data_IF_101190908995
#
_entry.id   IF_101190908995
#
_cell.length_a   1.000
_cell.length_b   1.000
_cell.length_c   1.000
_cell.angle_alpha   90.00
_cell.angle_beta   90.00
_cell.angle_gamma   90.00
#
_symmetry.space_group_name_H-M   'P 1'
#
loop_
_entity.id
_entity.type
_entity.pdbx_description
1 polymer ?
#
# COMPACT_ATOMS: atom_id res chain seq x y z
N UNK A 1 4.81 -40.76 47.90
CA UNK A 1 5.06 -42.17 48.09
C UNK A 1 4.52 -42.20 46.12
N UNK A 2 5.28 -42.43 45.50
CA UNK A 2 5.24 -42.78 44.08
C UNK A 2 4.18 -41.80 42.72
N UNK A 3 3.99 -41.51 41.71
CA UNK A 3 5.41 -41.92 41.04
C UNK A 3 4.68 -41.09 39.67
N UNK A 4 5.45 -40.63 39.04
CA UNK A 4 5.12 -40.12 37.34
C UNK A 4 4.23 -40.42 36.51
N UNK A 5 3.62 -39.25 35.51
CA UNK A 5 3.84 -39.97 34.29
C UNK A 5 4.36 -38.03 33.60
N UNK A 6 5.44 -38.16 32.82
CA UNK A 6 5.94 -36.53 31.90
C UNK A 6 6.10 -37.55 30.69
N UNK A 7 5.06 -36.66 30.15
CA UNK A 7 4.57 -36.88 28.27
C UNK A 7 6.30 -36.43 27.47
N UNK A 8 6.77 -36.91 27.37
CA UNK A 8 8.11 -36.11 26.24
C UNK A 8 7.69 -35.70 24.84
N UNK A 9 7.76 -34.53 24.52
CA UNK A 9 7.43 -34.11 22.98
C UNK A 9 8.76 -33.60 22.65
N UNK A 10 9.04 -34.70 21.42
CA UNK A 10 10.36 -34.80 21.14
C UNK A 10 9.87 -33.88 19.68
N UNK A 11 10.09 -32.54 19.68
CA UNK A 11 9.87 -31.84 18.34
C UNK A 11 11.59 -31.84 17.49
N UNK A 12 10.60 -32.65 16.18
CA UNK A 12 11.81 -32.73 15.00
C UNK A 12 12.22 -31.30 14.70
N UNK A 13 13.52 -30.84 14.15
CA UNK A 13 13.54 -29.71 13.81
C UNK A 13 14.11 -30.17 12.56
N UNK A 14 12.87 -29.91 11.37
CA UNK A 14 13.27 -29.86 10.09
C UNK A 14 14.18 -28.50 9.56
N UNK A 15 15.86 -28.45 9.80
CA UNK A 15 16.98 -27.67 9.12
C UNK A 15 16.49 -27.14 7.46
N UNK A 16 15.65 -26.24 6.81
CA UNK A 16 15.93 -26.14 5.46
C UNK A 16 16.94 -25.51 5.35
N UNK A 17 18.60 -25.72 4.67
CA UNK A 17 19.02 -25.67 4.09
C UNK A 17 19.25 -24.86 2.76
N UNK A 18 18.88 -23.33 2.49
CA UNK A 18 19.19 -22.87 1.14
C UNK A 18 20.70 -22.83 0.84
N UNK A 19 20.58 -23.98 -0.40
CA UNK A 19 22.37 -23.61 -1.12
C UNK A 19 21.98 -22.76 -2.14
N UNK A 20 22.99 -21.67 -2.11
CA UNK A 20 22.67 -20.41 -3.22
C UNK A 20 23.56 -21.06 -4.23
N UNK A 21 22.80 -21.80 -5.17
CA UNK A 21 23.94 -21.99 -6.64
C UNK A 21 24.07 -20.66 -7.14
N UNK A 22 25.32 -20.59 -7.32
CA UNK A 22 26.04 -19.85 -7.98
C UNK A 22 26.81 -20.21 -9.65
N UNK A 23 25.87 -19.51 -10.58
CA UNK A 23 26.12 -20.30 -11.95
C UNK A 23 27.55 -19.72 -12.21
N UNK A 24 28.61 -20.17 -13.10
CA UNK A 24 29.19 -19.72 -13.71
C UNK A 24 28.85 -19.09 -14.99
N UNK A 25 29.34 -18.36 -15.76
CA UNK A 25 29.30 -18.09 -17.53
C UNK A 25 30.57 -18.23 -17.86
N UNK A 26 30.38 -19.22 -19.13
CA UNK A 26 31.42 -19.77 -19.51
C UNK A 26 31.37 -19.27 -21.13
N UNK A 27 32.38 -18.32 -21.50
CA UNK A 27 32.18 -17.50 -23.07
C UNK A 27 32.29 -18.96 -24.13
N UNK A 28 31.33 -18.92 -25.13
CA UNK A 28 31.58 -20.23 -25.84
C UNK A 28 32.38 -19.37 -27.07
N UNK A 29 33.84 -19.30 -27.58
CA UNK A 29 33.89 -19.27 -29.09
C UNK A 29 33.94 -20.43 -29.84
N UNK A 30 32.85 -20.00 -31.04
CA UNK A 30 32.58 -20.96 -32.15
C UNK A 30 33.63 -20.19 -33.45
N UNK A 31 34.53 -21.84 -32.95
CA UNK A 31 35.38 -22.07 -34.81
C UNK A 31 34.95 -22.77 -35.57
N UNK A 32 34.53 -21.99 -36.48
CA UNK A 32 33.82 -22.97 -37.62
C UNK A 32 35.24 -24.11 -38.38
N UNK A 33 34.44 -25.07 -38.63
CA UNK A 33 35.32 -26.24 -39.03
C UNK A 33 34.57 -26.88 -40.46
N UNK A 34 35.44 -26.51 -41.43
CA UNK A 34 35.34 -26.74 -43.04
C UNK A 34 35.33 -28.44 -43.30
N UNK A 35 34.47 -28.80 -44.16
CA UNK A 35 34.95 -30.00 -45.46
C UNK A 35 33.68 -29.50 -46.39
N UNK A 36 34.26 -30.16 -47.58
CA UNK A 36 33.79 -29.73 -48.32
C UNK A 36 33.15 -30.61 -49.57
N UNK A 37 32.46 -29.84 -50.87
CA UNK A 37 31.85 -30.76 -51.52
C UNK A 37 30.87 -30.27 -52.77
N UNK A 38 31.27 -30.10 -54.06
CA UNK A 38 30.71 -30.14 -54.83
C UNK A 38 30.02 -28.89 -55.61
N UNK A 39 30.46 -28.74 -57.15
CA UNK A 39 30.64 -27.46 -58.20
C UNK A 39 30.16 -27.38 -59.25
N UNK A 40 29.69 -26.67 -60.07
CA UNK A 40 29.84 -25.37 -60.11
C UNK A 40 28.50 -25.20 -61.24
N UNK A 41 27.64 -23.80 -60.98
CA UNK A 41 27.68 -22.49 -62.23
C UNK A 41 27.01 -22.96 -63.90
N UNK A 42 25.67 -22.03 -64.26
CA UNK A 42 26.15 -20.83 -65.12
C UNK A 42 25.24 -19.29 -64.88
N UNK A 43 25.74 -18.87 -64.36
CA UNK A 43 25.79 -17.04 -65.23
C UNK A 43 25.18 -16.06 -66.01
N UNK A 44 25.38 -15.48 -65.57
CA UNK A 44 24.64 -13.75 -66.02
C UNK A 44 23.26 -13.20 -66.26
N UNK A 45 22.54 -12.60 -65.77
CA UNK A 45 22.45 -11.20 -66.35
C UNK A 45 22.36 -9.94 -65.67
N UNK A 46 22.80 -8.38 -65.44
CA UNK A 46 22.66 -7.77 -65.30
C UNK A 46 21.81 -6.69 -66.63
N UNK A 47 21.11 -5.64 -66.57
CA UNK A 47 20.95 -4.39 -66.13
C UNK A 47 19.96 -4.00 -65.46
N UNK A 48 19.67 -2.78 -64.43
CA UNK A 48 20.05 -1.49 -64.97
C UNK A 48 19.71 -0.72 -63.90
N UNK A 49 20.21 0.63 -64.02
CA UNK A 49 20.39 1.61 -63.16
C UNK A 49 19.43 2.99 -63.70
N UNK A 50 18.75 3.58 -61.64
CA UNK A 50 18.38 4.49 -61.50
C UNK A 50 19.09 5.31 -60.39
N UNK A 51 19.17 6.40 -60.53
CA UNK A 51 19.92 7.73 -59.96
C UNK A 51 19.53 7.90 -58.83
N UNK A 52 20.09 8.80 -57.33
CA UNK A 52 19.40 9.25 -56.30
C UNK A 52 19.42 10.84 -56.71
N UNK A 53 17.98 11.54 -56.24
CA UNK A 53 18.10 12.85 -56.19
C UNK A 53 18.76 13.37 -54.96
N UNK A 54 19.46 15.09 -54.90
CA UNK A 54 20.31 15.48 -54.11
C UNK A 54 20.12 16.14 -52.94
N UNK A 55 20.43 16.22 -51.71
CA UNK A 55 19.98 16.83 -50.81
C UNK A 55 20.44 18.38 -50.70
N UNK A 56 19.36 19.24 -49.97
CA UNK A 56 20.28 20.62 -49.48
C UNK A 56 20.31 20.71 -48.07
N UNK A 57 21.64 21.13 -47.76
CA UNK A 57 22.30 21.78 -46.83
C UNK A 57 20.95 22.38 -45.46
N UNK A 58 21.37 22.23 -43.96
CA UNK A 58 21.72 22.78 -43.14
C UNK A 58 21.69 24.26 -42.67
N UNK A 59 21.26 25.01 -41.97
CA UNK A 59 22.36 25.88 -40.96
C UNK A 59 22.62 25.71 -39.74
N UNK A 60 23.35 26.01 -39.27
CA UNK A 60 23.95 25.94 -37.87
C UNK A 60 23.23 26.83 -36.75
N UNK A 61 23.11 26.35 -35.72
CA UNK A 61 22.83 26.47 -34.08
C UNK A 61 23.29 25.55 -33.13
N UNK A 62 23.96 25.95 -31.96
CA UNK A 62 24.23 25.11 -30.98
C UNK A 62 22.68 24.99 -30.23
N UNK A 63 21.64 24.18 -29.82
CA UNK A 63 20.81 23.96 -28.79
C UNK A 63 21.27 23.17 -27.90
N UNK A 64 21.88 23.55 -26.59
CA UNK A 64 21.92 23.23 -25.26
C UNK A 64 20.51 22.70 -24.83
N UNK A 65 20.31 21.62 -25.02
CA UNK A 65 19.10 20.47 -24.57
C UNK A 65 18.96 21.19 -22.75
N UNK A 66 18.28 22.12 -22.61
CA UNK A 66 18.09 21.45 -20.80
C UNK A 66 17.14 20.26 -20.84
N UNK A 67 17.90 19.68 -19.52
CA UNK A 67 17.13 18.54 -19.48
C UNK A 67 15.81 18.94 -18.86
N UNK A 68 14.79 17.64 -19.21
CA UNK A 68 13.54 18.26 -18.99
C UNK A 68 13.32 18.33 -17.44
N UNK A 69 12.50 19.71 -17.31
CA UNK A 69 12.26 19.81 -15.70
C UNK A 69 11.78 18.46 -14.97
N UNK A 70 12.73 18.29 -13.59
CA UNK A 70 12.24 16.77 -13.03
C UNK A 70 11.15 17.12 -12.80
N UNK A 71 9.69 15.70 -12.74
CA UNK A 71 8.21 16.09 -12.56
C UNK A 71 8.26 16.63 -11.31
N UNK A 72 7.50 17.47 -10.95
CA UNK A 72 6.77 18.24 -9.36
C UNK A 72 6.51 17.46 -8.53
N UNK A 73 7.73 17.41 -7.39
CA UNK A 73 7.27 16.94 -5.84
C UNK A 73 5.53 16.74 -5.85
N UNK A 74 5.14 15.37 -5.61
CA UNK A 74 3.78 15.30 -5.33
C UNK A 74 3.36 15.60 -4.17
N UNK A 75 3.28 17.04 -3.64
CA UNK A 75 2.42 17.50 -2.78
C UNK A 75 1.63 18.62 -3.42
N UNK A 76 0.72 18.76 -3.35
CA UNK A 76 -0.58 19.77 -3.99
C UNK A 76 -0.63 20.04 -5.50
N UNK A 77 -1.15 19.12 -5.95
CA UNK A 77 -2.72 19.19 -6.85
C UNK A 77 -3.81 19.06 -6.02
N UNK A 78 -4.36 20.33 -5.72
CA UNK A 78 -5.57 20.30 -5.19
C UNK A 78 -5.99 20.65 -6.60
N UNK A 79 -7.17 19.94 -7.14
CA UNK A 79 -7.75 20.30 -7.99
C UNK A 79 -9.11 21.51 -7.62
N UNK A 80 -9.40 22.43 -8.02
CA UNK A 80 -10.40 23.20 -7.51
C UNK A 80 -11.95 23.18 -7.85
N UNK A 81 -11.95 22.30 -6.95
CA UNK A 81 -13.57 22.03 -6.65
C UNK A 81 -14.07 21.54 -5.58
N UNK A 82 -13.33 20.83 -4.73
CA UNK A 82 -14.22 20.53 -2.99
C UNK A 82 -13.84 21.19 -2.08
N UNK A 83 -14.26 22.51 -1.58
CA UNK A 83 -14.03 22.93 -0.12
C UNK A 83 -15.24 23.14 0.03
N UNK A 84 -15.76 21.89 0.46
CA UNK A 84 -16.73 21.98 1.69
C UNK A 84 -17.30 20.74 2.65
N UNK A 85 -16.96 20.47 3.48
CA UNK A 85 -17.37 19.54 4.24
C UNK A 85 -15.89 18.57 5.11
N UNK A 86 -15.09 18.78 4.87
CA UNK A 86 -13.87 17.59 5.15
C UNK A 86 -12.97 18.53 6.41
N UNK A 87 -13.35 17.51 7.71
CA UNK A 87 -12.66 18.59 8.60
C UNK A 87 -10.70 18.29 8.40
N UNK A 88 -9.87 19.40 8.05
CA UNK A 88 -8.06 18.89 8.01
C UNK A 88 -7.90 18.46 8.83
N UNK A 89 -8.42 18.34 9.61
CA UNK A 89 -7.75 17.26 10.98
C UNK A 89 -7.72 15.82 10.37
N UNK A 90 -9.09 15.83 9.91
CA UNK A 90 -9.19 13.92 9.85
C UNK A 90 -8.51 13.61 8.58
N UNK A 91 -7.64 14.06 7.60
CA UNK A 91 -6.93 13.21 6.52
C UNK A 91 -5.54 13.30 7.16
N UNK A 92 -4.73 14.21 8.22
CA UNK A 92 -3.53 13.93 8.44
C UNK A 92 -2.93 12.36 9.48
N UNK A 93 -2.32 11.91 8.62
CA UNK A 93 -1.69 11.03 9.63
C UNK A 93 -0.75 11.68 11.16
N UNK A 94 -1.13 10.89 12.06
CA UNK A 94 -0.53 10.38 13.53
C UNK A 94 0.33 9.77 13.87
N UNK A 95 1.60 9.97 14.56
CA UNK A 95 2.17 8.88 14.70
C UNK A 95 1.48 8.48 15.83
N UNK A 96 1.86 7.09 15.92
CA UNK A 96 1.82 6.03 17.18
C UNK A 96 2.18 4.88 17.56
N UNK A 97 1.88 4.23 18.41
CA UNK A 97 2.54 2.91 19.16
C UNK A 97 2.73 2.04 17.83
N UNK A 98 4.18 1.36 17.08
CA UNK A 98 4.48 0.54 16.10
C UNK A 98 4.59 1.18 15.11
N UNK A 99 4.84 2.00 14.79
CA UNK A 99 5.24 2.82 13.64
C UNK A 99 6.72 3.10 14.02
N UNK A 100 7.58 3.19 12.23
CA UNK A 100 8.75 3.03 12.41
C UNK A 100 8.97 3.94 11.54
N UNK A 101 9.90 4.61 11.98
CA UNK A 101 10.34 5.77 11.59
C UNK A 101 11.98 5.58 10.78
N UNK A 102 12.51 6.28 10.00
CA UNK A 102 13.65 6.89 9.57
C UNK A 102 14.28 8.17 10.09
N UNK A 103 14.93 8.21 10.80
CA UNK A 103 15.33 9.47 11.20
C UNK A 103 17.34 9.74 10.97
N UNK A 104 17.21 10.70 9.65
CA UNK A 104 18.52 11.15 9.38
C UNK A 104 18.87 12.51 9.98
N UNK A 105 19.89 12.82 10.11
CA UNK A 105 20.27 13.74 11.04
C UNK A 105 21.72 14.43 10.06
N UNK A 106 21.75 15.51 9.21
CA UNK A 106 22.68 15.83 8.36
C UNK A 106 23.15 17.13 8.77
N UNK A 107 24.29 17.86 8.38
CA UNK A 107 25.01 18.60 8.76
C UNK A 107 24.33 19.88 8.18
N UNK A 108 24.28 21.11 8.32
CA UNK A 108 23.77 22.42 7.76
C UNK A 108 25.04 22.67 6.78
N UNK A 109 24.40 22.68 5.42
CA UNK A 109 25.18 23.34 4.42
C UNK A 109 26.51 24.61 4.74
N UNK A 110 27.27 24.59 4.40
CA UNK A 110 28.05 26.02 4.92
C UNK A 110 29.60 25.49 5.46
N UNK A 111 29.91 26.61 6.26
CA UNK A 111 31.38 26.57 6.94
C UNK A 111 31.53 25.69 7.92
N UNK A 112 32.46 24.59 8.25
CA UNK A 112 32.19 23.88 9.08
C UNK A 112 32.40 24.43 10.07
N UNK A 113 31.49 24.10 11.47
CA UNK A 113 31.31 24.77 12.86
C UNK A 113 31.87 23.23 13.48
N UNK A 114 32.95 23.41 14.37
CA UNK A 114 33.28 22.44 15.50
C UNK A 114 32.50 22.70 16.44
N UNK A 115 32.15 20.66 16.98
CA UNK A 115 31.54 20.44 18.13
C UNK A 115 31.92 19.43 18.51
N UNK A 116 30.91 19.01 18.97
CA UNK A 116 31.21 17.31 20.66
C UNK A 116 31.46 16.23 19.58
N UNK A 117 32.67 15.75 19.87
CA UNK A 117 33.01 14.55 18.73
C UNK A 117 33.96 14.80 17.73
N UNK A 118 34.47 16.14 17.51
CA UNK A 118 35.23 16.03 16.50
C UNK A 118 36.54 15.43 17.31
N UNK A 119 37.59 15.29 16.15
CA UNK A 119 39.20 15.21 16.35
C UNK A 119 39.94 16.21 15.67
N UNK A 120 40.53 16.98 16.46
CA UNK A 120 41.24 18.56 15.74
C UNK A 120 43.12 17.96 15.76
N UNK A 121 43.84 18.10 15.02
CA UNK A 121 44.83 18.61 15.27
C UNK A 121 45.53 20.11 15.28
N UNK A 122 46.41 20.13 16.32
CA UNK A 122 47.02 21.65 15.96
C UNK A 122 48.36 21.54 16.27
N UNK A 123 49.47 21.81 14.95
CA UNK A 123 50.71 22.25 14.82
C UNK A 123 51.14 23.62 15.31
N UNK A 124 52.18 23.77 16.43
CA UNK A 124 53.08 25.05 16.33
C UNK A 124 54.38 24.93 15.94
N UNK A 125 54.31 25.81 14.66
CA UNK A 125 55.47 25.69 13.78
C UNK A 125 56.69 26.35 15.04
N UNK A 126 57.63 25.75 14.98
CA UNK A 126 58.88 25.90 15.95
C UNK A 126 58.96 25.63 17.32
N UNK A 127 57.58 25.23 17.61
CA UNK A 127 57.24 24.48 19.01
C UNK A 127 56.68 23.35 19.22
N UNK A 128 57.11 22.03 18.23
CA UNK A 128 56.33 20.99 18.87
C UNK A 128 56.05 20.32 19.87
N UNK A 129 56.72 20.73 21.10
CA UNK A 129 55.97 20.28 22.72
C UNK A 129 54.36 20.97 22.54
N UNK A 130 54.10 22.30 21.58
CA UNK A 130 53.06 22.59 21.64
C UNK A 130 52.43 22.07 21.13
N UNK A 131 52.21 21.31 20.16
CA UNK A 131 51.68 20.15 18.79
C UNK A 131 50.86 19.27 19.99
N UNK A 132 49.80 19.17 19.65
CA UNK A 132 48.70 17.66 20.05
C UNK A 132 47.65 17.67 19.06
N UNK A 133 46.64 16.59 19.37
CA UNK A 133 45.71 15.92 18.54
C UNK A 133 44.64 16.29 19.89
N UNK A 134 43.66 16.82 19.71
CA UNK A 134 42.42 16.52 20.93
C UNK A 134 40.97 15.95 20.16
N UNK A 135 40.15 15.03 20.91
CA UNK A 135 38.87 15.00 21.06
C UNK A 135 37.92 16.32 21.44
N UNK A 136 37.13 16.67 20.68
CA UNK A 136 36.40 18.20 21.71
C UNK A 136 35.39 17.28 22.42
N UNK A 137 35.25 17.24 23.41
CA UNK A 137 34.60 16.45 24.82
C UNK A 137 33.20 17.23 24.65
N UNK A 138 31.74 16.45 25.11
CA UNK A 138 30.78 16.77 25.47
C UNK A 138 30.24 18.43 25.50
N UNK A 139 31.11 18.85 26.29
CA UNK A 139 30.59 20.30 27.01
C UNK A 139 31.51 21.45 25.32
N UNK A 140 31.65 20.60 24.60
CA UNK A 140 32.55 21.58 23.53
C UNK A 140 33.86 21.59 23.73
N UNK A 141 34.36 21.90 24.87
CA UNK A 141 35.76 22.21 25.22
C UNK A 141 37.02 20.89 24.87
N UNK A 142 38.45 21.54 24.68
CA UNK A 142 39.56 20.43 24.48
C UNK A 142 40.69 21.21 25.85
N UNK A 143 41.37 20.13 26.01
CA UNK A 143 42.24 20.76 26.85
C UNK A 143 43.66 20.94 26.06
N UNK A 144 44.37 22.59 26.30
CA UNK A 144 45.41 22.98 25.60
C UNK A 144 46.16 22.81 26.54
N UNK A 145 47.80 22.50 26.17
CA UNK A 145 48.86 22.69 26.77
C UNK A 145 49.10 24.26 27.05
N UNK A 146 49.26 24.52 28.10
CA UNK A 146 49.58 25.95 28.93
C UNK A 146 48.33 26.85 28.70
N UNK A 147 47.14 26.09 28.00
CA UNK A 147 45.78 27.00 28.03
C UNK A 147 45.28 26.52 29.22
N UNK A 148 45.26 25.16 29.56
CA UNK A 148 44.32 24.61 30.12
C UNK A 148 42.76 24.24 29.11
N UNK A 149 41.92 24.21 30.12
CA UNK A 149 40.34 24.08 29.09
C UNK A 149 39.89 25.25 27.96
N UNK A 150 39.91 25.02 26.85
CA UNK A 150 39.44 26.12 25.71
C UNK A 150 38.42 25.49 24.68
N UNK A 151 37.25 26.34 25.23
CA UNK A 151 35.75 26.19 24.29
C UNK A 151 35.81 26.67 22.75
N UNK A 152 36.02 25.43 22.23
CA UNK A 152 35.90 25.39 20.63
C UNK A 152 34.46 25.26 20.02
N UNK A 153 33.53 24.98 21.39
CA UNK A 153 32.11 24.85 20.78
C UNK A 153 31.56 26.33 19.15
N UNK A 154 30.88 25.76 18.40
CA UNK A 154 30.26 26.47 17.75
C UNK A 154 31.15 27.22 16.32
N UNK A 155 33.00 27.37 16.51
CA UNK A 155 33.60 27.79 15.65
C UNK A 155 34.28 27.83 14.50
N UNK A 156 34.50 28.41 13.70
CA UNK A 156 34.71 27.81 12.42
C UNK A 156 36.60 26.88 12.66
N UNK A 157 37.23 26.27 11.65
CA UNK A 157 38.51 25.78 12.12
C UNK A 157 39.65 27.06 12.08
N UNK A 158 39.36 28.50 11.13
CA UNK A 158 40.09 29.50 11.29
C UNK A 158 39.86 30.57 12.98
N UNK A 159 38.69 30.53 13.48
CA UNK A 159 38.44 31.25 14.79
C UNK A 159 38.64 30.45 15.58
N UNK A 160 38.68 28.80 15.65
CA UNK A 160 39.44 27.96 16.69
C UNK A 160 41.20 28.51 16.79
N UNK A 161 41.91 28.53 15.33
CA UNK A 161 43.24 28.45 15.19
C UNK A 161 43.53 30.05 16.13
N UNK A 162 42.50 30.68 15.09
CA UNK A 162 42.93 31.99 16.02
C UNK A 162 43.02 32.46 17.65
N UNK A 163 42.18 31.94 18.00
CA UNK A 163 41.41 31.66 19.64
C UNK A 163 42.33 31.17 20.53
N UNK A 164 43.36 30.17 20.08
CA UNK A 164 44.38 29.34 20.68
C UNK A 164 45.95 29.83 20.15
N UNK A 165 46.09 30.36 18.86
CA UNK A 165 47.22 31.35 18.67
C UNK A 165 47.43 32.62 19.47
N UNK A 166 45.98 33.61 19.82
CA UNK A 166 45.74 34.59 20.53
C UNK A 166 46.30 33.82 21.88
N UNK A 167 46.10 33.09 22.68
CA UNK A 167 45.74 32.37 23.75
C UNK A 167 47.26 32.05 24.14
N UNK A 168 48.58 31.64 23.06
CA UNK A 168 49.88 31.82 23.22
C UNK A 168 50.64 32.88 22.81
N UNK A 169 50.31 33.49 22.55
CA UNK A 169 50.64 34.82 22.84
C UNK A 169 51.29 35.56 24.12
N UNK A 170 50.51 34.65 25.19
CA UNK A 170 51.66 34.98 26.73
C UNK A 170 52.52 34.25 27.39
N UNK A 171 52.59 33.06 26.26
CA UNK A 171 53.47 32.06 26.20
C UNK A 171 54.75 31.84 25.36
N UNK A 172 54.23 32.66 24.52
CA UNK A 172 55.15 32.16 23.12
C UNK A 172 55.03 33.57 22.50
N UNK A 173 56.53 34.03 21.81
CA UNK A 173 56.65 35.22 20.70
C UNK A 173 56.23 34.59 19.89
N UNK A 174 55.35 35.34 18.72
CA UNK A 174 54.87 35.39 17.36
C UNK A 174 55.08 33.35 16.63
N UNK A 175 53.65 32.90 17.74
CA UNK A 175 53.35 31.46 17.40
C UNK A 175 52.70 31.35 16.16
N UNK A 176 53.04 30.47 15.64
CA UNK A 176 52.60 30.20 14.35
C UNK A 176 51.90 28.43 14.04
N UNK A 177 50.16 28.64 14.39
CA UNK A 177 49.79 27.80 14.76
C UNK A 177 48.82 27.48 13.63
N UNK A 178 48.88 26.46 13.25
CA UNK A 178 47.88 25.75 12.08
C UNK A 178 47.02 24.10 12.83
N UNK A 179 45.73 25.11 12.20
CA UNK A 179 44.49 23.90 12.57
C UNK A 179 44.13 22.57 12.07
N UNK A 180 43.97 21.68 12.14
CA UNK A 180 43.34 20.78 11.20
C UNK A 180 42.05 19.94 12.12
N UNK A 181 41.23 19.56 11.03
CA UNK A 181 40.21 18.56 11.08
C UNK A 181 40.64 17.18 10.59
N UNK A 182 41.15 16.34 11.80
CA UNK A 182 41.62 15.06 11.48
C UNK A 182 40.23 14.22 11.48
N UNK A 183 38.97 14.37 12.13
CA UNK A 183 37.58 13.29 11.74
C UNK A 183 36.56 14.41 12.36
N UNK A 184 35.62 14.40 11.44
CA UNK A 184 34.39 14.58 11.68
C UNK A 184 33.43 13.70 12.83
N UNK A 185 32.86 14.58 13.40
CA UNK A 185 31.39 13.91 14.00
C UNK A 185 31.44 12.94 13.13
N UNK A 186 30.74 11.82 13.27
CA UNK A 186 29.23 10.91 11.74
C UNK A 186 27.95 11.25 12.35
N UNK A 187 28.02 10.99 10.99
CA UNK A 187 26.48 11.48 10.82
C UNK A 187 25.21 10.33 11.86
N UNK A 188 24.58 10.95 12.01
CA UNK A 188 23.09 10.38 13.06
C UNK A 188 22.14 9.39 12.43
N UNK A 189 22.38 8.33 11.94
CA UNK A 189 21.24 8.10 11.05
C UNK A 189 21.34 6.28 11.88
N UNK A 190 19.37 6.27 12.28
CA UNK A 190 18.57 5.66 13.06
C UNK A 190 17.61 5.18 12.70
N UNK A 191 17.27 4.00 12.72
CA UNK A 191 15.89 3.59 12.69
C UNK A 191 14.88 3.84 14.22
N UNK A 192 14.18 4.10 14.59
CA UNK A 192 13.34 3.80 15.84
C UNK A 192 12.12 3.37 15.30
N UNK A 193 11.44 2.61 16.46
CA UNK A 193 10.17 1.99 15.88
C UNK A 193 9.69 2.81 17.13
N UNK A 194 8.37 3.17 17.37
CA UNK A 194 7.24 4.24 18.36
C UNK A 194 7.31 2.53 19.20
N UNK A 195 7.25 2.94 20.61
CA UNK A 195 7.18 1.76 21.40
C UNK A 195 5.47 2.30 21.76
N UNK A 196 5.04 1.26 22.73
CA UNK A 196 3.59 1.01 23.34
C UNK A 196 3.02 2.44 24.69
N UNK A 197 4.49 2.97 24.73
CA UNK A 197 4.15 3.99 25.40
C UNK A 197 4.29 5.72 24.31
N UNK A 198 4.75 5.22 23.18
CA UNK A 198 4.32 6.64 22.33
C UNK A 198 5.67 7.04 22.10
N UNK A 199 6.68 6.57 22.61
CA UNK A 199 7.75 7.16 22.44
C UNK A 199 9.12 6.20 21.41
N UNK A 200 10.40 7.54 21.51
CA UNK A 200 11.17 6.63 20.67
C UNK A 200 12.56 7.11 21.31
N UNK A 201 13.51 5.83 21.56
CA UNK A 201 15.07 6.62 22.21
C UNK A 201 15.90 7.11 21.12
N UNK A 202 16.09 8.33 21.45
CA UNK A 202 17.20 8.98 20.47
C UNK A 202 18.20 9.05 21.29
N UNK A 203 19.22 8.77 20.16
CA UNK A 203 20.84 8.65 20.62
C UNK A 203 21.48 9.94 21.92
N UNK A 204 22.13 9.77 22.37
CA UNK A 204 22.61 11.50 23.21
C UNK A 204 21.83 12.24 23.75
N UNK A 205 20.63 11.88 23.50
CA UNK A 205 19.31 12.52 24.21
C UNK A 205 18.57 12.09 25.04
N UNK A 206 18.36 10.55 24.33
CA UNK A 206 17.65 10.05 25.34
C UNK A 206 15.52 9.18 25.03
N UNK A 207 14.85 9.35 26.05
CA UNK A 207 13.69 8.98 25.69
C UNK A 207 12.79 10.24 24.88
N UNK A 208 12.31 10.24 23.59
CA UNK A 208 11.22 11.53 22.83
C UNK A 208 10.47 11.21 22.52
N UNK A 209 8.69 11.95 23.17
CA UNK A 209 7.63 11.55 22.54
C UNK A 209 6.96 12.00 21.70
N UNK A 210 6.47 11.08 20.49
CA UNK A 210 6.03 11.26 19.12
C UNK A 210 4.47 10.80 19.24
N UNK A 211 3.71 10.05 19.93
CA UNK A 211 2.61 9.83 19.66
C UNK A 211 1.56 10.97 19.30
N UNK A 212 0.55 11.04 18.36
CA UNK A 212 -0.22 12.18 17.94
C UNK A 212 0.49 13.07 17.49
N UNK A 213 1.96 13.59 16.74
CA UNK A 213 2.17 14.32 16.61
C UNK A 213 2.14 13.97 14.94
N UNK A 214 2.33 15.16 13.85
CA UNK A 214 2.31 14.41 12.48
C UNK A 214 3.93 14.62 12.49
N UNK A 215 4.82 14.04 11.28
CA UNK A 215 5.81 13.65 10.88
C UNK A 215 6.63 14.72 10.97
N UNK A 216 6.20 16.20 10.61
CA UNK A 216 6.95 17.43 10.30
C UNK A 216 7.23 17.89 12.04
N UNK A 217 5.74 17.98 13.08
CA UNK A 217 5.70 18.14 14.15
C UNK A 217 7.20 17.33 15.27
N UNK A 218 6.97 15.84 14.60
CA UNK A 218 7.80 14.77 14.97
C UNK A 218 9.19 15.31 14.74
N UNK A 219 10.03 16.05 13.55
CA UNK A 219 11.21 16.09 12.79
C UNK A 219 11.70 17.57 13.65
N UNK A 220 10.70 18.16 13.87
CA UNK A 220 10.99 19.62 14.64
C UNK A 220 11.38 19.24 16.35
N UNK A 221 10.29 18.45 17.14
CA UNK A 221 10.77 17.81 18.48
C UNK A 221 11.79 17.18 18.52
N UNK A 222 12.14 16.35 17.62
CA UNK A 222 13.60 15.48 17.68
C UNK A 222 14.60 16.93 17.45
N UNK A 223 14.69 17.56 16.41
CA UNK A 223 15.97 18.35 15.86
C UNK A 223 16.12 19.34 17.26
N UNK A 224 14.36 19.93 18.32
CA UNK A 224 14.77 20.73 19.32
C UNK A 224 15.38 20.07 20.25
N UNK A 225 15.23 18.69 20.28
CA UNK A 225 16.20 17.84 21.19
C UNK A 225 17.59 17.38 21.12
N UNK A 226 18.09 17.41 19.89
CA UNK A 226 19.00 17.20 19.46
C UNK A 226 20.08 18.55 19.61
N UNK A 227 18.99 19.56 19.23
CA UNK A 227 20.13 21.02 19.58
C UNK A 227 20.91 21.11 20.75
N UNK A 228 20.57 20.55 21.74
CA UNK A 228 21.29 20.27 23.05
C UNK A 228 22.40 20.17 23.10
N UNK A 229 22.92 19.19 21.71
CA UNK A 229 24.06 18.37 22.19
C UNK A 229 24.79 18.78 20.99
N UNK A 230 24.00 19.47 19.48
CA UNK A 230 24.78 18.97 18.27
C UNK A 230 24.22 20.73 17.85
N UNK A 231 25.04 20.86 17.58
CA UNK A 231 25.26 22.56 16.52
C UNK A 231 24.34 22.84 15.22
N UNK A 232 23.45 23.11 15.06
CA UNK A 232 22.00 23.46 14.12
C UNK A 232 22.03 22.10 13.57
N UNK A 233 21.69 21.11 14.09
CA UNK A 233 21.54 20.20 13.72
C UNK A 233 20.09 19.95 12.18
N UNK A 234 20.47 19.77 10.94
CA UNK A 234 19.20 18.90 10.10
C UNK A 234 18.48 17.58 10.23
N UNK A 235 17.71 17.89 10.46
CA UNK A 235 17.01 16.64 10.67
C UNK A 235 15.85 16.10 9.89
N UNK A 236 15.91 15.05 8.91
CA UNK A 236 14.80 15.02 7.80
C UNK A 236 14.48 13.60 8.72
N UNK A 237 13.07 13.27 8.73
CA UNK A 237 12.84 12.43 9.36
C UNK A 237 11.55 11.41 8.56
N UNK A 238 11.36 10.09 8.21
CA UNK A 238 10.77 9.67 7.39
C UNK A 238 10.10 8.50 7.78
N UNK A 239 8.74 7.88 7.33
CA UNK A 239 8.24 7.24 7.82
C UNK A 239 8.65 5.85 7.01
N UNK A 240 8.86 4.69 7.58
CA UNK A 240 9.32 3.46 6.96
C UNK A 240 8.45 2.49 7.25
N UNK A 241 7.69 2.09 8.50
CA UNK A 241 6.86 1.14 8.21
C UNK A 241 5.18 1.65 8.91
N UNK A 242 4.26 1.50 8.51
CA UNK A 242 2.95 2.03 9.18
C UNK A 242 2.44 0.46 10.61
N UNK A 243 2.21 1.31 11.46
CA UNK A 243 1.44 -0.45 11.89
C UNK A 243 0.50 -0.39 11.30
N UNK A 244 -0.11 -1.84 11.25
CA UNK A 244 -1.84 -1.81 10.73
C UNK A 244 -2.56 -1.80 11.48
N UNK A 245 -3.30 -0.38 10.86
CA UNK A 245 -5.22 -0.19 11.71
C UNK A 245 -5.74 -1.23 11.67
N UNK A 246 -6.54 -1.16 13.05
CA UNK A 246 -7.51 -2.30 12.92
C UNK A 246 -8.92 -1.58 13.09
N UNK A 247 -9.61 -1.81 12.02
CA UNK A 247 -11.33 -0.82 11.72
C UNK A 247 -12.21 -1.87 12.08
N UNK A 248 -13.47 -1.45 12.38
CA UNK A 248 -14.71 -2.42 12.49
C UNK A 248 -15.73 -1.62 11.40
N UNK A 249 -16.22 -3.10 10.86
CA UNK A 249 -17.17 -2.35 9.44
C UNK A 249 -18.13 -3.10 9.64
N UNK A 250 -19.21 -2.18 10.14
CA UNK A 250 -20.90 -3.03 10.31
C UNK A 250 -21.77 -2.18 9.14
N UNK A 251 -23.57 -2.94 9.21
CA UNK A 251 -23.85 -2.40 8.16
C UNK A 251 -24.07 -3.42 7.16
N UNK A 252 -24.56 -2.33 6.49
CA UNK A 252 -24.77 -3.69 4.89
C UNK A 252 -23.36 -3.98 4.08
N UNK A 253 -22.73 -4.17 4.45
CA UNK A 253 -21.72 -5.26 3.65
C UNK A 253 -21.94 -6.28 3.64
N UNK A 254 -21.04 -7.10 3.23
CA UNK A 254 -21.05 -8.79 2.56
C UNK A 254 -20.58 -9.41 4.35
N UNK A 255 -19.42 -8.94 4.49
CA UNK A 255 -19.01 -9.51 5.75
C UNK A 255 -18.44 -8.26 6.64
N UNK A 256 -19.37 -8.37 7.55
CA UNK A 256 -19.37 -7.44 8.59
C UNK A 256 -18.30 -8.15 9.36
N UNK A 257 -17.51 -7.05 10.30
CA UNK A 257 -16.48 -7.54 11.46
C UNK A 257 -15.49 -6.50 11.65
N UNK A 258 -14.01 -7.11 12.52
CA UNK A 258 -13.18 -6.28 12.56
C UNK A 258 -11.76 -6.42 11.67
N UNK A 259 -11.23 -5.36 10.78
CA UNK A 259 -10.41 -5.43 9.81
C UNK A 259 -9.37 -5.29 9.90
N UNK A 260 -8.12 -5.83 9.90
CA UNK A 260 -6.56 -5.31 10.03
C UNK A 260 -6.04 -4.88 8.51
N UNK A 261 -5.99 -3.31 8.48
CA UNK A 261 -5.69 -2.71 7.24
C UNK A 261 -4.11 -2.42 7.51
N UNK A 262 -3.28 -3.88 6.27
CA UNK A 262 -2.08 -3.58 6.34
C UNK A 262 -1.82 -2.34 4.60
N UNK A 263 -2.10 -1.34 4.95
CA UNK A 263 -1.63 -0.13 3.98
C UNK A 263 -1.19 1.23 4.63
N UNK A 264 -0.42 1.33 3.62
CA UNK A 264 0.72 2.98 3.59
C UNK A 264 -0.62 4.13 3.73
N UNK A 265 -1.69 4.07 3.36
CA UNK A 265 -2.74 4.86 2.97
C UNK A 265 -3.69 3.98 2.91
N UNK A 266 -4.44 3.31 4.57
CA UNK A 266 -5.59 2.90 5.02
C UNK A 266 -7.07 3.61 4.76
N UNK A 267 -7.82 3.51 3.43
CA UNK A 267 -9.01 4.22 3.09
C UNK A 267 -10.00 3.50 2.86
N UNK A 268 -11.53 4.35 3.11
CA UNK A 268 -12.81 3.58 3.50
C UNK A 268 -12.94 2.52 2.04
N UNK A 269 -12.88 3.13 0.86
CA UNK A 269 -12.86 1.83 0.03
C UNK A 269 -12.31 0.51 0.10
N UNK A 270 -11.11 0.42 0.37
CA UNK A 270 -10.12 -0.62 0.33
C UNK A 270 -10.48 -1.38 1.90
N UNK A 271 -11.09 -0.49 3.02
CA UNK A 271 -11.85 -1.35 3.73
C UNK A 271 -12.87 -1.98 3.32
N UNK A 272 -13.63 -1.09 2.69
CA UNK A 272 -15.42 -2.03 2.26
C UNK A 272 -14.67 -3.15 1.13
N UNK A 273 -14.06 -2.94 0.49
CA UNK A 273 -13.28 -4.05 -0.49
C UNK A 273 -12.94 -5.63 0.95
N UNK A 274 -12.16 -5.42 1.70
CA UNK A 274 -12.19 -6.13 2.37
C UNK A 274 -13.20 -6.88 3.14
N UNK A 275 -14.10 -6.35 3.64
CA UNK A 275 -15.21 -6.63 3.86
C UNK A 275 -15.70 -7.28 2.85
N UNK A 276 -15.77 -7.36 1.72
CA UNK A 276 -16.13 -8.01 0.47
C UNK A 276 -17.30 -7.28 -0.43
N UNK A 277 -16.88 -6.11 -0.01
CA UNK A 277 -18.02 -5.07 -0.98
C UNK A 277 -19.18 -4.33 -0.50
N UNK A 278 -19.89 -3.67 -0.90
CA UNK A 278 -21.26 -3.50 -0.31
C UNK A 278 -22.31 -4.09 -0.50
N UNK A 279 -23.17 -4.34 0.54
CA UNK A 279 -24.21 -5.62 0.28
C UNK A 279 -25.04 -4.59 -0.52
N UNK A 280 -26.51 -5.82 -1.18
CA UNK A 280 -27.67 -5.21 -2.06
C UNK A 280 -28.02 -3.78 -1.57
N UNK A 281 -28.86 -3.89 -0.28
CA UNK A 281 -29.41 -2.61 0.30
C UNK A 281 -28.31 -1.64 0.50
N UNK A 282 -26.93 -1.55 0.59
CA UNK A 282 -26.16 -0.41 0.70
C UNK A 282 -26.53 0.47 0.36
N UNK A 283 -26.80 1.71 1.26
CA UNK A 283 -26.78 2.96 0.89
C UNK A 283 -25.43 3.91 1.16
N UNK A 284 -24.53 3.60 -0.11
CA UNK A 284 -23.38 4.04 -0.19
C UNK A 284 -23.61 5.83 -0.56
N UNK A 285 -24.28 6.74 0.02
CA UNK A 285 -24.53 8.08 0.21
C UNK A 285 -24.40 8.62 1.61
N UNK A 286 -24.30 7.56 1.84
CA UNK A 286 -24.69 8.15 3.78
C UNK A 286 -23.83 7.34 4.43
N UNK A 287 -22.21 6.59 4.00
CA UNK A 287 -21.66 6.24 4.81
C UNK A 287 -21.09 6.65 5.87
N UNK A 288 -20.75 6.07 7.65
CA UNK A 288 -20.37 7.12 8.39
C UNK A 288 -19.03 6.36 8.85
N UNK A 289 -17.77 7.11 8.76
CA UNK A 289 -16.88 6.58 9.57
C UNK A 289 -16.92 7.62 10.82
N UNK A 290 -17.22 7.05 11.91
CA UNK A 290 -16.70 7.13 13.32
C UNK A 290 -15.13 7.12 14.18
N UNK A 291 -14.56 7.86 14.53
CA UNK A 291 -13.81 8.35 15.20
C UNK A 291 -13.64 8.24 16.47
N UNK A 292 -13.33 7.63 17.54
CA UNK A 292 -13.18 7.81 19.12
C UNK A 292 -11.91 8.84 18.66
N UNK A 293 -11.85 10.18 19.97
CA UNK A 293 -10.51 11.08 19.73
C UNK A 293 -9.60 10.40 20.94
N UNK A 294 -8.51 11.16 21.25
CA UNK A 294 -7.83 10.94 23.02
C UNK A 294 -8.47 10.99 23.93
N UNK A 295 -9.61 12.38 23.97
CA UNK A 295 -10.56 13.03 24.70
C UNK A 295 -11.80 11.76 25.42
N UNK A 296 -11.45 11.35 24.41
CA UNK A 296 -12.71 10.18 24.59
C UNK A 296 -14.38 10.30 23.83
N UNK A 297 -14.39 11.55 22.86
CA UNK A 297 -15.14 12.12 22.25
C UNK A 297 -15.25 11.32 21.18
N UNK A 298 -16.23 11.10 20.16
CA UNK A 298 -16.39 10.72 18.88
C UNK A 298 -17.16 11.31 17.72
N UNK A 299 -16.41 11.76 16.92
CA UNK A 299 -16.38 12.14 15.66
C UNK A 299 -17.20 11.55 14.96
N UNK A 300 -18.03 11.69 13.92
CA UNK A 300 -18.64 11.26 12.66
C UNK A 300 -18.61 12.09 11.59
N UNK A 301 -17.95 11.44 10.52
CA UNK A 301 -18.28 12.08 8.97
C UNK A 301 -19.12 11.12 8.11
N UNK A 302 -19.64 11.35 7.59
CA UNK A 302 -20.86 11.01 6.32
C UNK A 302 -19.65 11.54 5.38
N UNK A 303 -19.88 10.19 4.60
CA UNK A 303 -18.99 10.34 2.99
C UNK A 303 -20.52 9.71 2.32
N UNK A 304 -20.20 10.39 0.63
CA UNK A 304 -21.40 10.22 -0.23
C UNK A 304 -20.35 9.02 -1.23
N UNK A 305 -20.04 7.60 -0.94
CA UNK A 305 -18.91 7.02 -2.22
C UNK A 305 -20.03 7.12 -3.46
N UNK A 306 -21.46 7.13 -3.98
CA UNK A 306 -22.29 7.41 -5.02
C UNK A 306 -22.17 8.30 -6.03
N UNK A 307 -22.76 8.98 -5.36
CA UNK A 307 -22.69 10.20 -6.31
C UNK A 307 -21.07 10.50 -7.41
N UNK A 308 -19.79 10.30 -6.37
CA UNK A 308 -18.87 9.86 -7.52
C UNK A 308 -18.61 9.09 -8.72
N UNK A 309 -19.54 7.92 -8.24
CA UNK A 309 -19.78 6.70 -9.56
C UNK A 309 -20.47 7.08 -10.24
N UNK A 310 -21.64 8.11 -10.28
CA UNK A 310 -22.48 8.27 -11.24
C UNK A 310 -22.12 9.71 -12.12
N UNK A 311 -21.24 9.91 -11.52
CA UNK A 311 -20.55 11.34 -12.20
C UNK A 311 -18.90 11.26 -12.92
N UNK A 312 -18.68 10.18 -12.58
CA UNK A 312 -17.61 9.93 -13.02
C UNK A 312 -16.18 10.32 -12.48
N UNK A 313 -16.18 11.10 -10.98
CA UNK A 313 -15.80 12.02 -10.01
C UNK A 313 -14.89 11.35 -9.28
N UNK A 314 -13.97 12.07 -8.43
CA UNK A 314 -12.82 11.15 -7.55
C UNK A 314 -13.92 11.10 -6.04
N UNK A 315 -13.87 9.57 -5.92
CA UNK A 315 -14.59 9.14 -4.60
C UNK A 315 -13.72 9.58 -3.54
N UNK A 316 -14.10 9.98 -2.16
CA UNK A 316 -13.60 10.55 -1.30
C UNK A 316 -12.80 9.55 -0.58
N UNK A 317 -11.30 10.11 -0.30
CA UNK A 317 -10.55 9.83 -0.10
C UNK A 317 -10.22 10.18 1.54
N UNK A 318 -11.06 9.36 2.50
CA UNK A 318 -11.18 9.64 3.87
C UNK A 318 -9.97 8.54 4.10
N UNK A 319 -8.49 9.00 5.15
CA UNK A 319 -7.70 8.51 5.44
C UNK A 319 -8.23 7.45 6.88
N UNK A 320 -8.47 6.40 6.72
CA UNK A 320 -8.98 5.67 8.36
C UNK A 320 -7.51 5.83 9.07
N UNK A 321 -7.88 5.66 10.56
CA UNK A 321 -6.90 5.79 11.69
C UNK A 321 -7.45 4.00 12.36
N UNK A 322 -6.37 3.62 13.57
CA UNK A 322 -6.63 2.84 14.29
C UNK A 322 -7.83 2.48 15.50
N UNK A 323 -8.93 1.96 15.44
CA UNK A 323 -9.91 1.93 16.26
C UNK A 323 -11.06 2.84 15.32
N UNK A 324 -11.17 3.13 14.35
CA UNK A 324 -12.01 3.65 13.22
C UNK A 324 -12.98 2.67 12.98
N UNK A 325 -14.35 3.22 12.97
CA UNK A 325 -15.59 2.33 12.74
C UNK A 325 -16.57 2.65 11.46
N UNK A 326 -16.63 2.20 10.70
CA UNK A 326 -17.49 2.24 9.33
C UNK A 326 -18.47 1.65 9.19
N UNK A 327 -19.67 2.22 9.11
CA UNK A 327 -21.14 2.12 9.13
C UNK A 327 -21.50 2.09 7.82
N UNK A 328 -22.30 1.34 7.44
CA UNK A 328 -22.66 1.47 5.55
C UNK A 328 -24.43 1.44 6.22
N UNK A 329 -25.21 2.33 6.12
CA UNK A 329 -26.80 2.55 6.43
C UNK A 329 -27.41 1.20 5.44
N UNK A 330 -28.21 0.83 5.61
CA UNK A 330 -29.36 0.23 4.71
C UNK A 330 -29.98 1.46 4.26
N UNK A 331 -30.81 1.41 2.64
CA UNK A 331 -31.23 2.40 1.96
C UNK A 331 -32.68 2.13 2.16
N UNK A 332 -33.49 2.97 2.36
CA UNK A 332 -34.76 2.89 2.31
C UNK A 332 -35.17 3.35 0.72
N UNK A 333 -35.84 1.84 0.34
CA UNK A 333 -36.24 2.23 -1.28
C UNK A 333 -37.48 2.10 -1.69
N UNK A 334 -38.59 3.05 -0.68
CA UNK A 334 -39.64 3.09 -0.85
C UNK A 334 -39.67 5.05 -2.26
N UNK A 335 -38.53 5.70 -1.74
CA UNK A 335 -38.58 7.02 -2.56
C UNK A 335 -37.43 6.97 -3.41
N UNK A 336 -36.30 5.93 -3.99
CA UNK A 336 -35.09 6.28 -4.10
C UNK A 336 -35.25 5.65 -5.31
N UNK A 337 -36.00 6.80 -6.23
CA UNK A 337 -35.13 6.11 -7.97
C UNK A 337 -33.97 6.83 -8.57
N UNK A 338 -33.08 7.39 -7.86
CA UNK A 338 -32.02 8.12 -8.30
C UNK A 338 -31.08 7.37 -8.08
N UNK A 339 -31.30 5.76 -7.38
CA UNK A 339 -30.08 5.31 -7.04
C UNK A 339 -29.87 4.23 -8.06
N UNK A 340 -28.78 3.76 -8.87
CA UNK A 340 -28.30 2.71 -10.12
C UNK A 340 -27.67 2.14 -9.45
N UNK A 341 -28.43 0.53 -8.94
CA UNK A 341 -28.01 0.18 -8.92
C UNK A 341 -26.58 -0.42 -9.25
N UNK A 342 -26.84 -0.85 -10.71
CA UNK A 342 -26.06 -1.50 -12.03
C UNK A 342 -24.82 -0.90 -11.64
N UNK A 343 -24.97 0.45 -11.57
CA UNK A 343 -23.70 1.22 -11.65
C UNK A 343 -23.06 0.83 -10.65
N UNK A 344 -23.54 0.48 -9.04
CA UNK A 344 -22.52 0.11 -7.90
C UNK A 344 -22.01 -0.88 -8.28
N UNK A 345 -23.05 -2.43 -8.91
CA UNK A 345 -22.40 -3.55 -9.03
C UNK A 345 -21.08 -3.56 -9.75
N UNK A 346 -20.80 -2.83 -10.84
CA UNK A 346 -20.07 -2.72 -11.60
C UNK A 346 -18.54 -1.64 -11.51
N UNK A 347 -18.88 -1.37 -9.79
CA UNK A 347 -17.65 -0.13 -9.26
C UNK A 347 -16.74 -1.60 -8.49
N UNK A 348 -15.88 -0.76 -8.31
CA UNK A 348 -14.99 -1.35 -7.36
C UNK A 348 -15.16 -1.51 -5.78
N UNK A 349 -16.04 -0.79 -5.14
CA UNK A 349 -17.12 -0.78 -3.84
C UNK A 349 -18.08 -2.01 -3.99
N UNK A 350 -18.24 -2.66 -4.68
CA UNK A 350 -19.08 -3.57 -4.62
C UNK A 350 -18.34 -5.32 -4.26
N UNK A 351 -19.09 -6.27 -4.18
CA UNK A 351 -18.07 -7.05 -4.11
C UNK A 351 -17.39 -7.55 -5.87
N UNK A 352 -16.23 -7.73 -5.89
CA UNK A 352 -14.85 -8.20 -6.87
C UNK A 352 -15.70 -9.59 -7.91
N UNK A 353 -16.35 -10.47 -6.84
CA UNK A 353 -17.18 -11.64 -7.61
C UNK A 353 -18.66 -11.62 -7.31
N UNK A 354 -18.49 -12.70 -8.00
CA UNK A 354 -20.67 -13.06 -7.44
C UNK A 354 -20.80 -14.35 -7.66
N UNK A 355 -21.19 -14.99 -6.65
CA UNK A 355 -21.24 -17.00 -7.02
C UNK A 355 -22.96 -16.76 -7.63
N UNK A 356 -22.85 -17.43 -8.79
CA UNK A 356 -24.16 -18.18 -8.95
C UNK A 356 -24.09 -19.58 -9.15
N UNK A 357 -25.43 -20.16 -8.28
CA UNK A 357 -26.12 -21.73 -8.65
C UNK A 357 -26.49 -21.93 -9.73
N UNK A 358 -25.94 -22.98 -10.75
CA UNK A 358 -26.09 -23.68 -11.96
C UNK A 358 -27.01 -25.09 -11.48
N UNK A 359 -28.43 -25.55 -11.29
CA UNK A 359 -28.62 -26.17 -11.30
C UNK A 359 -29.42 -27.09 -12.25
N UNK A 360 -28.59 -27.68 -12.72
CA UNK A 360 -28.42 -28.41 -14.60
C UNK A 360 -29.33 -30.18 -14.39
N UNK A 361 -30.36 -30.11 -14.66
CA UNK A 361 -31.67 -31.49 -14.62
C UNK A 361 -30.70 -32.44 -15.71
N UNK A 362 -30.00 -32.19 -16.78
CA UNK A 362 -29.33 -32.57 -17.78
C UNK A 362 -28.11 -32.78 -17.41
N UNK A 363 -27.41 -32.61 -16.76
CA UNK A 363 -26.21 -32.78 -16.72
C UNK A 363 -25.97 -33.04 -14.95
N UNK A 364 -27.10 -33.19 -14.07
CA UNK A 364 -27.35 -34.17 -12.79
C UNK A 364 -26.43 -34.03 -11.78
N UNK A 365 -26.62 -32.11 -11.60
CA UNK A 365 -26.47 -31.68 -10.38
C UNK A 365 -26.20 -29.46 -10.33
N UNK A 366 -26.05 -29.61 -9.01
CA UNK A 366 -25.64 -28.21 -8.52
C UNK A 366 -24.17 -28.03 -8.67
N UNK A 367 -24.05 -26.77 -9.48
CA UNK A 367 -22.32 -25.91 -9.59
C UNK A 367 -22.55 -25.02 -9.18
N UNK A 368 -21.91 -24.49 -8.25
CA UNK A 368 -21.29 -22.84 -8.46
C UNK A 368 -20.64 -22.75 -9.19
N UNK A 369 -20.63 -21.45 -9.50
CA UNK A 369 -19.94 -20.65 -10.53
C UNK A 369 -19.66 -19.31 -10.43
N UNK A 370 -18.20 -19.29 -9.76
CA UNK A 370 -17.74 -17.97 -9.53
C UNK A 370 -17.87 -16.76 -10.85
N UNK A 371 -18.46 -15.74 -11.10
CA UNK A 371 -18.31 -15.17 -11.74
C UNK A 371 -17.36 -13.18 -11.34
N UNK A 372 -16.49 -12.82 -12.26
CA UNK A 372 -17.02 -11.42 -11.40
C UNK A 372 -18.25 -10.51 -11.51
N UNK A 373 -18.24 -9.80 -11.01
CA UNK A 373 -19.41 -8.35 -10.14
C UNK A 373 -19.82 -7.70 -12.14
N UNK A 374 -20.61 -8.24 -12.19
CA UNK A 374 -21.36 -7.31 -13.77
C UNK A 374 -21.51 -8.10 -15.15
N UNK A 375 -20.98 -9.21 -14.56
CA UNK A 375 -21.65 -10.32 -15.62
C UNK A 375 -22.72 -10.83 -15.76
N UNK A 376 -23.00 -11.50 -17.03
CA UNK A 376 -24.88 -11.62 -17.37
C UNK A 376 -24.90 -12.98 -17.28
N UNK A 377 -25.77 -13.72 -17.80
CA UNK A 377 -26.79 -14.73 -18.26
C UNK A 377 -25.56 -15.50 -18.75
N UNK A 378 -25.25 -14.86 -20.02
CA UNK A 378 -24.36 -15.35 -20.98
C UNK A 378 -23.02 -16.33 -20.61
N UNK A 379 -22.07 -15.16 -19.64
CA UNK A 379 -20.84 -15.74 -18.93
C UNK A 379 -20.93 -16.81 -17.98
N UNK A 380 -22.80 -17.07 -17.83
CA UNK A 380 -22.85 -18.37 -16.90
C UNK A 380 -22.60 -19.83 -17.78
N UNK A 381 -23.61 -19.61 -18.80
CA UNK A 381 -23.73 -21.04 -19.86
C UNK A 381 -22.41 -21.01 -20.74
N UNK A 382 -21.21 -20.37 -20.69
CA UNK A 382 -19.82 -20.52 -21.67
C UNK A 382 -19.28 -21.68 -20.24
N UNK A 383 -19.51 -22.08 -18.99
CA UNK A 383 -19.07 -22.67 -18.19
C UNK A 383 -20.18 -24.08 -17.58
N UNK A 384 -20.74 -24.36 -18.27
CA UNK A 384 -22.06 -25.17 -18.38
C UNK A 384 -22.15 -26.01 -19.77
N UNK A 385 -22.18 -27.46 -19.68
CA UNK A 385 -22.59 -28.38 -20.53
C UNK A 385 -23.91 -28.36 -21.06
N UNK A 386 -24.75 -27.37 -21.51
CA UNK A 386 -25.91 -27.69 -22.72
C UNK A 386 -26.21 -28.43 -23.67
N UNK A 387 -25.63 -29.37 -23.64
CA UNK A 387 -25.72 -30.01 -24.64
C UNK A 387 -27.00 -31.11 -25.25
N UNK A 388 -27.79 -31.35 -23.74
CA UNK A 388 -28.85 -31.78 -23.49
C UNK A 388 -30.32 -31.36 -22.70
N UNK A 389 -29.81 -29.89 -22.45
CA UNK A 389 -30.76 -28.98 -22.06
C UNK A 389 -31.39 -28.20 -23.02
N UNK A 390 -32.62 -28.15 -22.33
CA UNK A 390 -33.85 -27.10 -22.99
C UNK A 390 -33.30 -25.42 -22.84
N UNK A 391 -32.09 -24.43 -24.03
CA UNK A 391 -31.99 -23.57 -24.00
C UNK A 391 -33.18 -22.52 -24.38
N UNK A 392 -34.66 -23.48 -24.84
CA UNK A 392 -35.42 -22.20 -24.65
C UNK A 392 -36.27 -21.49 -23.55
N UNK A 393 -36.35 -22.68 -22.28
CA UNK A 393 -36.83 -22.35 -21.41
C UNK A 393 -36.06 -22.60 -20.20
N UNK A 394 -35.72 -21.25 -19.36
CA UNK A 394 -34.54 -21.27 -18.08
C UNK A 394 -34.94 -20.47 -17.47
N UNK A 395 -34.97 -21.07 -15.91
CA UNK A 395 -35.28 -20.22 -14.92
C UNK A 395 -34.53 -19.59 -14.30
N UNK A 396 -34.28 -18.07 -13.92
CA UNK A 396 -33.86 -17.20 -12.93
C UNK A 396 -34.16 -17.53 -11.82
N UNK A 397 -33.58 -17.68 -10.60
CA UNK A 397 -34.16 -17.54 -9.44
C UNK A 397 -33.41 -16.34 -8.67
N UNK A 398 -34.13 -15.54 -8.14
CA UNK A 398 -33.55 -14.81 -7.26
C UNK A 398 -34.26 -14.33 -6.53
N UNK A 399 -33.61 -13.97 -5.34
CA UNK A 399 -34.38 -13.12 -3.55
C UNK A 399 -34.70 -12.08 -4.38
N UNK A 400 -36.04 -11.50 -3.63
CA UNK A 400 -36.60 -9.98 -3.83
C UNK A 400 -36.25 -9.77 -2.49
N UNK A 401 -35.40 -8.65 -1.60
CA UNK A 401 -35.11 -8.37 -0.28
C UNK A 401 -36.31 -7.83 -0.14
N UNK A 402 -36.90 -7.03 -0.81
CA UNK A 402 -37.83 -6.28 -0.79
C UNK A 402 -39.33 -6.64 -0.09
N UNK A 403 -39.62 -8.34 -1.13
CA UNK A 403 -40.89 -8.61 -0.86
C UNK A 403 -40.30 -10.19 0.18
N UNK A 404 -38.99 -10.60 0.53
CA UNK A 404 -38.57 -11.26 1.20
C UNK A 404 -38.81 -12.87 1.11
N UNK A 405 -38.62 -12.66 -0.38
CA UNK A 405 -39.25 -13.74 -1.15
C UNK A 405 -38.35 -14.23 -2.21
N UNK A 406 -38.38 -15.45 -3.26
CA UNK A 406 -37.79 -15.66 -4.42
C UNK A 406 -38.47 -14.99 -5.58
N UNK A 407 -38.34 -14.47 -6.72
CA UNK A 407 -38.72 -13.95 -7.94
C UNK A 407 -38.08 -15.23 -8.96
N UNK A 408 -39.03 -15.49 -10.13
CA UNK A 408 -38.81 -16.24 -10.68
C UNK A 408 -38.51 -15.67 -12.36
N UNK A 409 -37.47 -15.30 -12.78
CA UNK A 409 -38.09 -14.83 -14.24
C UNK A 409 -37.31 -16.50 -15.31
N UNK A 410 -38.06 -16.24 -16.40
CA UNK A 410 -38.17 -16.90 -17.52
C UNK A 410 -36.88 -16.25 -18.54
N UNK A 411 -35.94 -17.04 -18.78
CA UNK A 411 -35.12 -16.53 -20.36
C UNK A 411 -35.21 -17.69 -21.06
N UNK A 412 -34.81 -17.21 -22.46
CA UNK A 412 -34.44 -17.87 -23.48
C UNK A 412 -33.14 -18.25 -23.92
N UNK A 413 -31.90 -19.00 -23.63
CA UNK A 413 -30.44 -18.61 -23.82
C UNK A 413 -30.32 -18.59 -25.34
N UNK A 414 -31.55 -19.14 -26.37
CA UNK A 414 -31.01 -19.27 -27.59
C UNK A 414 -31.15 -17.73 -27.99
N UNK A 415 -32.15 -16.72 -27.28
CA UNK A 415 -32.54 -15.76 -27.68
C UNK A 415 -31.09 -14.78 -27.50
N UNK A 416 -30.70 -15.16 -26.21
CA UNK A 416 -29.61 -14.51 -25.78
C UNK A 416 -28.36 -14.83 -26.43
N UNK A 417 -28.21 -16.08 -26.77
CA UNK A 417 -26.99 -15.93 -27.31
C UNK A 417 -27.26 -15.48 -28.58
N UNK A 418 -28.23 -15.09 -29.41
CA UNK A 418 -28.35 -14.61 -30.95
C UNK A 418 -28.57 -13.21 -30.62
N UNK A 419 -28.13 -12.54 -29.55
CA UNK A 419 -28.17 -10.90 -29.24
C UNK A 419 -28.75 -10.50 -29.00
N UNK A 420 -30.21 -11.25 -27.95
CA UNK A 420 -31.21 -9.97 -27.74
C UNK A 420 -30.85 -10.24 -25.86
N UNK A 421 -30.50 -9.00 -26.10
CA UNK A 421 -30.26 -8.06 -24.96
C UNK A 421 -31.42 -8.37 -23.72
N UNK A 422 -32.61 -8.36 -23.89
CA UNK A 422 -33.99 -8.93 -22.96
C UNK A 422 -33.32 -9.94 -22.48
N UNK A 423 -32.74 -10.83 -22.80
CA UNK A 423 -32.81 -12.51 -22.01
C UNK A 423 -30.95 -12.36 -21.48
N UNK A 424 -30.34 -11.19 -22.04
CA UNK A 424 -29.05 -11.30 -21.42
C UNK A 424 -28.99 -10.57 -20.48
N UNK A 425 -29.69 -11.22 -18.98
CA UNK A 425 -30.08 -10.64 -17.16
C UNK A 425 -28.93 -10.15 -16.84
N UNK A 426 -28.19 -9.15 -16.20
CA UNK A 426 -27.17 -8.74 -15.64
C UNK A 426 -27.44 -9.75 -14.14
N UNK A 427 -26.43 -10.90 -13.81
CA UNK A 427 -26.43 -11.79 -12.54
C UNK A 427 -26.01 -11.05 -11.37
N UNK A 428 -26.64 -11.33 -10.09
CA UNK A 428 -26.12 -11.15 -9.11
C UNK A 428 -25.67 -12.13 -7.96
N UNK A 429 -25.20 -11.62 -7.20
CA UNK A 429 -24.73 -12.80 -6.11
C UNK A 429 -25.69 -13.81 -5.21
N UNK A 430 -25.14 -14.95 -5.19
CA UNK A 430 -26.59 -16.21 -5.15
C UNK A 430 -27.92 -15.90 -5.78
N UNK A 431 -27.79 -15.79 -7.58
CA UNK A 431 -28.88 -16.59 -8.30
C UNK A 431 -28.36 -17.74 -8.25
N UNK A 432 -29.61 -18.04 -8.31
CA UNK A 432 -29.80 -19.49 -8.70
C UNK A 432 -30.23 -19.74 -10.11
N UNK A 433 -29.65 -20.47 -10.78
CA UNK A 433 -30.34 -20.42 -12.56
C UNK A 433 -30.35 -22.31 -12.59
N UNK A 434 -31.36 -22.48 -12.71
CA UNK A 434 -32.35 -23.95 -13.17
C UNK A 434 -32.54 -24.11 -14.93
N UNK A 435 -31.66 -24.66 -15.03
CA UNK A 435 -31.61 -25.36 -16.59
C UNK A 435 -32.38 -26.99 -16.36
N UNK A 436 -33.12 -26.87 -17.09
CA UNK A 436 -33.77 -28.56 -17.39
C UNK A 436 -34.74 -29.00 -18.94
N UNK A 437 -35.08 -30.28 -19.18
CA UNK A 437 -35.64 -30.85 -20.16
C UNK A 437 -37.27 -29.91 -20.39
N UNK A 438 -37.60 -30.08 -18.73
CA UNK A 438 -39.00 -29.40 -19.58
C UNK A 438 -39.50 -29.04 -18.10
N UNK A 439 -40.10 -27.27 -18.53
CA UNK A 439 -40.14 -26.74 -17.37
C UNK A 439 -41.35 -26.45 -16.44
N UNK A 440 -42.24 -27.12 -16.55
CA UNK A 440 -43.49 -26.66 -15.73
C UNK A 440 -43.80 -28.01 -15.32
N UNK A 441 -43.51 -29.41 -15.14
CA UNK A 441 -43.92 -30.32 -14.03
C UNK A 441 -43.70 -30.50 -12.47
N UNK A 442 -42.24 -29.71 -12.65
CA UNK A 442 -41.69 -30.48 -11.27
C UNK A 442 -41.39 -29.37 -10.74
N UNK A 443 -41.53 -28.10 -10.60
CA UNK A 443 -41.14 -26.56 -10.07
C UNK A 443 -42.24 -26.54 -8.69
N UNK A 444 -42.97 -27.14 -8.71
CA UNK A 444 -43.96 -26.70 -7.28
C UNK A 444 -43.21 -27.35 -6.13
N UNK A 445 -42.56 -28.28 -5.79
CA UNK A 445 -41.48 -28.52 -4.66
C UNK A 445 -40.59 -27.86 -4.39
N UNK A 446 -39.78 -27.15 -5.49
CA UNK A 446 -38.70 -26.96 -5.34
C UNK A 446 -38.86 -25.39 -4.66
N UNK A 447 -39.80 -24.36 -4.69
CA UNK A 447 -40.17 -23.32 -4.23
C UNK A 447 -40.36 -23.01 -3.49
N UNK A 448 -41.38 -24.21 -2.70
CA UNK A 448 -41.72 -23.98 -1.62
C UNK A 448 -40.24 -24.12 -0.59
N UNK A 449 -39.52 -25.08 -0.82
CA UNK A 449 -38.41 -25.26 0.02
C UNK A 449 -37.01 -24.13 -0.21
N UNK A 450 -36.59 -23.96 -1.27
CA UNK A 450 -35.77 -22.65 -1.14
C UNK A 450 -35.95 -21.01 -0.63
N UNK A 451 -37.85 -20.84 -0.30
CA UNK A 451 -38.14 -19.71 -0.21
C UNK A 451 -38.21 -20.02 1.49
N UNK A 452 -37.62 -20.94 2.24
CA UNK A 452 -38.10 -21.25 3.78
C UNK A 452 -36.77 -20.97 4.54
N UNK A 453 -35.38 -21.17 4.22
CA UNK A 453 -34.69 -20.26 4.97
C UNK A 453 -33.25 -20.01 4.55
N UNK A 454 -33.19 -18.55 3.63
CA UNK A 454 -32.68 -18.03 3.43
C UNK A 454 -31.19 -18.05 4.21
N UNK A 455 -31.09 -17.68 5.56
CA UNK A 455 -30.16 -17.53 6.42
C UNK A 455 -29.42 -19.09 7.38
N UNK A 456 -29.23 -20.02 7.07
CA UNK A 456 -28.70 -21.03 7.22
C UNK A 456 -28.03 -22.30 6.50
N UNK A 457 -27.21 -22.01 5.94
CA UNK A 457 -26.97 -23.30 4.74
C UNK A 457 -26.86 -24.56 5.43
N UNK A 458 -27.32 -25.07 6.98
CA UNK A 458 -26.54 -25.96 6.95
C UNK A 458 -28.52 -26.93 7.00
N UNK A 459 -29.55 -26.44 6.73
CA UNK A 459 -30.65 -26.94 6.60
C UNK A 459 -30.84 -27.11 5.05
N UNK A 460 -30.14 -26.32 4.46
CA UNK A 460 -29.94 -26.80 2.87
C UNK A 460 -29.49 -28.15 2.24
N UNK A 461 -28.30 -28.64 3.49
CA UNK A 461 -27.65 -30.13 2.78
C UNK A 461 -28.83 -31.01 3.26
N UNK A 462 -29.50 -30.75 4.58
CA UNK A 462 -30.19 -31.79 5.16
C UNK A 462 -31.91 -32.02 3.98
N UNK A 463 -31.78 -31.31 3.15
CA UNK A 463 -32.93 -30.95 2.68
C UNK A 463 -32.76 -32.15 0.94
N UNK A 464 -31.20 -32.63 0.65
CA UNK A 464 -31.41 -33.31 -0.35
C UNK A 464 -31.14 -35.01 -0.35
N UNK A 465 -31.02 -35.31 1.13
CA UNK A 465 -30.93 -36.92 1.25
C UNK A 465 -29.82 -37.29 1.40
N UNK A 466 -28.19 -36.44 1.63
CA UNK A 466 -27.11 -36.43 2.35
C UNK A 466 -27.22 -36.71 3.58
N UNK A 467 -27.78 -37.63 4.13
CA UNK A 467 -27.27 -37.97 5.76
C UNK A 467 -25.88 -39.29 4.97
N UNK A 468 -24.73 -38.54 5.27
CA UNK A 468 -23.63 -39.22 5.69
C UNK A 468 -23.61 -40.50 6.79
N UNK A 469 -23.94 -41.86 6.58
CA UNK A 469 -24.62 -42.70 6.99
C UNK A 469 -23.69 -44.12 6.70
N UNK A 470 -22.60 -43.71 6.55
CA UNK A 470 -22.18 -45.43 6.67
C UNK A 470 -20.40 -44.91 6.57
N UNK A 471 -19.97 -45.79 8.11
CA UNK A 471 -18.74 -45.83 8.19
C UNK A 471 -18.04 -45.03 9.22
#
# INVERSE_FOLDING_TARGET
MRLFNALSFAGLYVGVSLVTIVQPVVAQTSTQKRTPGQTPAPVLNTPARQAPVPVPNTPTGPLLRQPPPAPPSSTDFVAPGLREGMSPQLNRYLLGPGDSINILVQRPPGSYRLGPGDSIGVSVVRFPDLSFQALINPEGNIVVPLLGTVSLKGLTLQQAQQKIRSGYNRFVVNPNVTFSLLAQRPEFNFSAQINPEGNIIVPQVGTVSLQGLTLEEAQEKIRLALSRQLVNPLVSLSLIGQRPVQITINGEVNRPGVYPVNSITPRVSDALLLAGGSAMMADLRQVQVRRKLVDGSVVSQTLDLYTPLQNGGEIPNLRLQDGDAIIVPRREIANDKSYDRALVSRSTLATPQIRVRVLNYAGGGIVTVPLPNGSTFIDVLAGINTDSANLSDIALVRFDPEKGRAVKQSINAKKALSGDGSQNVALQDNDVIVVGRTLIAKITNIIGTIARPFYDIRTFLGFFGVNDNRY
#
